data_IF_044232503528
#
_entry.id   IF_044232503528
#
_cell.length_a   1.000
_cell.length_b   1.000
_cell.length_c   1.000
_cell.angle_alpha   90.00
_cell.angle_beta   90.00
_cell.angle_gamma   90.00
#
_symmetry.space_group_name_H-M   'P 1'
#
loop_
_entity.id
_entity.type
_entity.pdbx_description
1 polymer ?
#
# COMPACT_ATOMS: atom_id res chain seq x y z
N UNK A 1 5.30 3.86 -8.81
CA UNK A 1 4.40 4.72 -9.62
C UNK A 1 3.10 5.30 -8.34
N UNK A 2 2.55 5.86 -8.71
CA UNK A 2 1.23 6.14 -7.93
C UNK A 2 0.08 6.52 -9.14
N UNK A 3 -1.27 5.91 -9.46
CA UNK A 3 -1.98 5.99 -10.27
C UNK A 3 -3.33 5.97 -9.95
N UNK A 4 -4.19 6.26 -10.62
CA UNK A 4 -6.25 6.70 -9.85
C UNK A 4 -6.41 7.58 -10.49
N UNK A 5 -8.32 8.13 -10.02
CA UNK A 5 -8.94 8.72 -9.64
C UNK A 5 -9.76 8.73 -8.60
N UNK A 6 -10.29 9.65 -7.94
CA UNK A 6 -10.83 9.49 -6.79
C UNK A 6 -10.47 8.83 -5.61
N UNK A 7 -11.27 8.43 -5.75
CA UNK A 7 -10.86 6.82 -4.41
C UNK A 7 -10.66 5.71 -4.66
N UNK A 8 -10.16 5.37 -6.13
CA UNK A 8 -9.57 4.38 -6.89
C UNK A 8 -8.06 4.62 -7.17
N UNK A 9 -7.16 4.88 -6.38
CA UNK A 9 -6.12 4.89 -6.25
C UNK A 9 -5.17 3.45 -6.18
N UNK A 10 -4.08 3.38 -6.67
CA UNK A 10 -3.07 2.57 -6.52
C UNK A 10 -1.53 2.86 -6.48
N UNK A 11 -0.37 2.34 -5.80
CA UNK A 11 1.11 2.46 -5.28
C UNK A 11 1.61 0.93 -6.28
N UNK A 12 2.63 1.26 -7.12
CA UNK A 12 3.25 0.26 -7.57
C UNK A 12 4.66 -0.10 -7.25
N UNK A 13 4.96 -1.10 -6.59
CA UNK A 13 6.41 -1.27 -6.55
C UNK A 13 7.36 -1.78 -7.18
N UNK A 14 8.68 -1.28 -7.28
CA UNK A 14 9.66 -1.89 -8.06
C UNK A 14 11.18 -2.18 -7.35
N UNK A 15 11.72 -2.85 -7.80
CA UNK A 15 13.30 -2.81 -7.28
C UNK A 15 13.85 -2.12 -7.26
N UNK A 16 14.78 -1.05 -6.05
CA UNK A 16 15.52 -0.05 -6.22
C UNK A 16 16.48 -0.29 -7.18
N UNK A 17 16.28 1.18 -8.09
CA UNK A 17 17.39 1.01 -8.94
C UNK A 17 17.04 0.53 -10.65
N UNK A 18 15.85 -0.51 -10.29
CA UNK A 18 15.20 -1.32 -11.47
C UNK A 18 14.05 -0.97 -11.95
N UNK A 19 13.61 -1.45 -13.18
CA UNK A 19 11.97 -1.60 -13.26
C UNK A 19 11.18 -2.84 -13.45
N UNK A 20 12.12 -3.56 -12.30
CA UNK A 20 11.49 -5.50 -11.97
C UNK A 20 10.42 -5.00 -10.86
N UNK A 21 9.26 -5.74 -11.00
CA UNK A 21 8.50 -5.76 -10.03
C UNK A 21 8.59 -5.86 -8.52
N UNK A 22 8.47 -5.46 -7.43
CA UNK A 22 8.69 -5.72 -6.19
C UNK A 22 7.37 -6.82 -5.52
N UNK A 23 7.37 -7.68 -5.59
CA UNK A 23 6.12 -8.70 -5.37
C UNK A 23 6.02 -8.85 -3.49
N UNK A 24 7.19 -9.32 -3.42
CA UNK A 24 7.69 -9.29 -2.10
C UNK A 24 7.65 -8.44 -1.37
N UNK A 25 8.06 -7.46 -1.15
CA UNK A 25 8.34 -5.91 -0.79
C UNK A 25 6.55 -6.11 -0.80
N UNK A 26 5.84 -6.07 -1.62
CA UNK A 26 4.14 -5.29 -1.63
C UNK A 26 3.44 -6.37 -0.41
N UNK A 27 4.12 -7.86 -0.78
CA UNK A 27 3.58 -8.56 0.33
C UNK A 27 4.05 -8.20 1.99
N UNK A 28 4.77 -7.88 1.85
CA UNK A 28 5.47 -7.95 3.14
C UNK A 28 4.93 -6.25 3.79
N UNK A 29 4.33 -4.90 3.02
CA UNK A 29 4.10 -4.02 3.50
C UNK A 29 2.62 -4.47 3.56
N UNK A 30 1.56 -5.40 2.76
CA UNK A 30 0.32 -6.06 3.18
C UNK A 30 -0.04 -6.55 4.34
N UNK A 31 0.93 -7.57 5.07
CA UNK A 31 0.83 -8.10 6.16
C UNK A 31 1.49 -7.62 6.88
N UNK A 32 2.19 -6.38 7.42
CA UNK A 32 2.56 -5.79 8.52
C UNK A 32 1.27 -4.42 8.92
N UNK A 33 0.62 -4.30 7.84
CA UNK A 33 -0.39 -3.34 7.54
C UNK A 33 -1.24 -3.97 8.22
N UNK A 34 -1.90 -5.52 7.84
CA UNK A 34 -2.96 -6.24 8.44
C UNK A 34 -2.39 -6.68 9.98
N UNK A 35 -1.49 -6.65 10.61
CA UNK A 35 -1.26 -6.73 12.14
C UNK A 35 -1.28 -5.43 12.48
N UNK A 36 -1.12 -4.08 11.94
CA UNK A 36 -1.36 -2.87 12.32
C UNK A 36 -3.01 -2.09 12.54
N UNK A 37 -4.03 -3.33 12.31
CA UNK A 37 -4.95 -3.32 11.78
C UNK A 37 -5.47 -2.36 10.89
N UNK A 38 -4.72 -2.52 9.43
CA UNK A 38 -5.17 -1.48 8.16
C UNK A 38 -5.63 -2.81 7.15
N UNK A 39 -6.15 -3.48 6.36
CA UNK A 39 -6.60 -3.94 5.56
C UNK A 39 -6.55 -3.54 4.22
N UNK A 40 -5.30 -3.83 3.88
CA UNK A 40 -4.79 -3.95 2.04
C UNK A 40 -5.01 -5.31 0.85
N UNK A 41 -5.32 -4.47 -0.09
CA UNK A 41 -5.42 -5.19 -1.04
C UNK A 41 -4.28 -5.29 -2.24
N UNK A 42 -4.24 -6.19 -2.46
CA UNK A 42 -2.79 -6.77 -3.77
C UNK A 42 -3.70 -6.99 -5.23
N UNK A 43 -3.05 -6.33 -5.95
CA UNK A 43 -3.38 -6.65 -7.53
C UNK A 43 -2.11 -6.58 -8.48
N UNK A 44 -2.79 -6.50 -9.54
CA UNK A 44 -1.56 -6.10 -10.81
C UNK A 44 -1.20 -7.65 -11.34
N UNK A 45 -0.61 -7.57 -12.10
CA UNK A 45 -0.30 -9.26 -13.14
C UNK A 45 0.81 -9.88 -11.99
N UNK A 46 1.75 -8.55 -11.69
CA UNK A 46 3.27 -9.07 -11.21
C UNK A 46 3.34 -9.02 -9.53
N UNK A 47 2.44 -8.92 -8.78
CA UNK A 47 1.65 -8.44 -7.28
C UNK A 47 2.55 -7.60 -6.81
N UNK A 48 2.51 -6.76 -7.28
CA UNK A 48 3.47 -5.49 -7.04
C UNK A 48 2.76 -4.30 -6.78
N UNK A 49 2.10 -4.06 -6.48
CA UNK A 49 0.56 -3.18 -6.74
C UNK A 49 -0.45 -3.23 -5.76
N UNK A 50 -0.35 -2.14 -4.64
CA UNK A 50 -1.95 -2.41 -3.77
C UNK A 50 -2.37 -1.09 -4.09
N UNK A 51 -3.79 -1.42 -4.45
CA UNK A 51 -4.85 -0.53 -4.48
C UNK A 51 -5.86 -0.12 -2.99
N UNK A 52 -6.04 1.08 -3.51
CA UNK A 52 -6.99 2.06 -2.20
C UNK A 52 -8.37 2.15 -2.83
N UNK A 53 -9.26 1.50 -1.43
CA UNK A 53 -10.81 1.49 -2.55
C UNK A 53 -12.01 1.39 -0.90
N UNK A 54 -11.24 2.82 -0.36
CA UNK A 54 -12.29 3.09 1.11
C UNK A 54 -13.40 3.32 0.55
N UNK A 55 -14.52 3.01 1.26
CA UNK A 55 -15.72 3.43 1.30
C UNK A 55 -15.73 4.94 0.99
N UNK A 56 -16.64 5.58 -0.04
CA UNK A 56 -16.91 6.50 -0.44
C UNK A 56 -17.88 7.55 0.90
N UNK A 57 -17.91 7.17 1.73
CA UNK A 57 -18.94 7.73 3.20
C UNK A 57 -17.61 7.11 4.20
N UNK A 58 -16.18 7.15 4.66
CA UNK A 58 -15.62 6.44 5.23
C UNK A 58 -15.54 8.13 6.30
N UNK A 59 -15.14 8.03 7.01
CA UNK A 59 -14.89 9.58 8.53
C UNK A 59 -13.40 9.74 8.15
N UNK A 60 -12.96 11.03 8.12
CA UNK A 60 -11.97 12.04 8.05
C UNK A 60 -11.09 11.67 8.85
N UNK A 61 -11.70 11.17 10.45
CA UNK A 61 -10.57 10.81 11.00
C UNK A 61 -10.19 9.21 10.69
N UNK A 62 -10.90 8.20 10.73
CA UNK A 62 -10.48 6.79 10.45
C UNK A 62 -9.62 6.79 8.77
N UNK A 63 -10.10 7.81 8.32
CA UNK A 63 -8.74 7.59 6.69
C UNK A 63 -7.48 8.35 7.18
N UNK A 64 -7.67 9.19 8.23
CA UNK A 64 -6.43 10.00 8.63
C UNK A 64 -5.57 8.83 9.31
N UNK A 65 -6.19 7.71 10.47
CA UNK A 65 -5.48 6.80 11.00
C UNK A 65 -4.78 6.02 10.12
N UNK A 66 -5.72 5.53 9.02
CA UNK A 66 -5.31 4.36 7.82
C UNK A 66 -4.40 4.84 7.08
N UNK A 67 -4.09 6.67 7.01
CA UNK A 67 -2.92 7.28 6.11
C UNK A 67 -1.60 6.73 7.16
N UNK A 68 -1.62 7.55 8.53
CA UNK A 68 -0.56 7.06 9.34
C UNK A 68 -0.18 5.78 9.44
N UNK A 69 -0.94 4.70 9.54
CA UNK A 69 -0.92 2.79 9.80
C UNK A 69 -0.15 2.51 8.58
N UNK A 70 -0.55 3.45 7.29
CA UNK A 70 0.10 3.42 5.73
C UNK A 70 1.55 3.53 5.81
N UNK A 71 1.70 5.19 6.35
CA UNK A 71 3.16 5.70 6.07
C UNK A 71 4.21 5.01 6.90
N UNK A 72 3.37 4.60 8.29
CA UNK A 72 4.63 3.60 8.95
C UNK A 72 5.12 2.61 8.87
N UNK A 73 3.83 1.83 8.07
CA UNK A 73 4.37 0.45 7.67
C UNK A 73 5.16 0.49 6.36
N UNK A 74 5.51 1.56 5.06
CA UNK A 74 5.60 1.97 4.51
C UNK A 74 7.44 1.96 4.69
N UNK A 75 7.51 3.21 5.79
CA UNK A 75 8.66 3.32 6.44
C UNK A 75 9.47 1.91 6.98
N UNK A 76 8.87 1.27 7.54
CA UNK A 76 9.44 0.01 8.77
C UNK A 76 10.11 -1.33 7.14
N UNK A 77 8.80 -1.34 6.41
CA UNK A 77 9.27 -2.25 5.05
C UNK A 77 10.41 -1.74 4.49
N UNK A 78 10.44 -0.31 4.28
CA UNK A 78 11.86 0.37 3.40
C UNK A 78 13.11 0.16 4.11
N UNK A 79 13.19 -0.18 5.57
CA UNK A 79 13.93 0.04 6.08
C UNK A 79 15.11 -1.73 6.10
N UNK A 80 14.01 -2.71 6.70
CA UNK A 80 14.55 -3.99 6.00
C UNK A 80 14.96 -4.66 4.70
N UNK A 81 14.38 -3.04 3.65
CA UNK A 81 14.56 -3.83 2.28
C UNK A 81 15.87 -3.56 1.91
#
# INVERSE_FOLDING_TARGET
>A
DIRGLGLMNAIEFTVPGSRKPSAEFTNSVREKALDRGLILLICGVYGNVIRFLAPITIEDTVFAEALDILEETLRACAQEA
#
